data_IF_338813385413
#
_entry.id   IF_338813385413
#
_cell.length_a   1.000
_cell.length_b   1.000
_cell.length_c   1.000
_cell.angle_alpha   90.00
_cell.angle_beta   90.00
_cell.angle_gamma   90.00
#
_symmetry.space_group_name_H-M   'P 1'
#
loop_
_entity.id
_entity.type
_entity.pdbx_description
1 polymer ?
#
# COMPACT_ATOMS: atom_id res chain seq x y z
N UNK A 1 -5.51 3.21 -13.59
CA UNK A 1 -3.71 4.40 -13.18
C UNK A 1 -3.88 4.02 -11.33
N UNK A 2 -2.78 3.50 -10.98
CA UNK A 2 -2.25 2.92 -10.45
C UNK A 2 -1.55 4.54 -9.34
N UNK A 3 -2.28 4.32 -8.08
CA UNK A 3 -2.11 5.51 -7.76
C UNK A 3 -0.71 5.51 -6.53
N UNK A 4 0.57 5.63 -6.41
CA UNK A 4 1.50 5.66 -5.72
C UNK A 4 1.15 6.57 -4.62
N UNK A 5 1.13 6.46 -3.26
CA UNK A 5 1.29 7.49 -2.09
C UNK A 5 2.74 7.13 -1.18
N UNK A 6 3.00 8.12 -0.71
CA UNK A 6 4.58 8.61 -0.65
C UNK A 6 4.99 9.33 0.68
N UNK A 7 3.72 10.24 1.20
CA UNK A 7 3.49 10.46 2.20
C UNK A 7 2.42 10.05 3.63
N UNK A 8 2.60 10.29 4.97
CA UNK A 8 1.34 9.78 6.06
C UNK A 8 0.04 10.66 5.52
N UNK A 9 0.28 11.77 5.09
CA UNK A 9 -0.93 12.71 4.59
C UNK A 9 -1.64 12.26 3.58
N UNK A 10 -1.05 11.77 1.96
CA UNK A 10 -1.61 11.07 1.39
C UNK A 10 -2.17 9.73 1.66
N UNK A 11 -1.49 8.78 2.18
CA UNK A 11 -2.11 7.70 2.84
C UNK A 11 -3.52 8.21 3.42
N UNK A 12 -3.31 8.90 4.55
CA UNK A 12 -4.37 9.30 5.17
C UNK A 12 -5.89 9.65 4.77
N UNK A 13 -5.33 10.53 3.20
CA UNK A 13 -6.71 11.32 2.79
C UNK A 13 -7.17 10.50 1.72
N UNK A 14 -6.25 9.31 1.25
CA UNK A 14 -6.58 8.62 0.25
C UNK A 14 -7.62 7.18 0.83
N UNK A 15 -7.77 6.74 1.89
CA UNK A 15 -8.11 6.12 2.59
C UNK A 15 -9.29 6.58 3.23
N UNK A 16 -9.86 7.65 3.58
CA UNK A 16 -10.64 8.52 4.20
C UNK A 16 -11.97 8.68 3.04
N UNK A 17 -11.40 8.67 1.73
CA UNK A 17 -12.64 9.40 1.06
C UNK A 17 -13.06 8.22 0.34
N UNK A 18 -13.00 7.25 0.14
CA UNK A 18 -13.35 5.79 -0.34
C UNK A 18 -13.67 5.08 0.45
N UNK A 19 -14.66 3.77 0.05
CA UNK A 19 -15.04 2.81 0.69
C UNK A 19 -13.91 1.64 0.75
N UNK A 20 -13.75 1.04 1.91
CA UNK A 20 -12.72 -0.18 1.69
C UNK A 20 -13.37 -1.06 2.26
N UNK A 21 -15.40 -1.11 2.54
CA UNK A 21 -15.32 -2.63 3.47
C UNK A 21 -15.03 -3.78 2.94
N UNK A 22 -14.73 -3.92 1.47
CA UNK A 22 -14.15 -5.02 0.81
C UNK A 22 -12.33 -4.42 0.13
N UNK A 23 -11.62 -5.15 0.75
CA UNK A 23 -10.98 -4.61 0.09
C UNK A 23 -9.50 -6.17 0.15
N UNK A 24 -8.82 -6.12 -1.26
CA UNK A 24 -7.75 -6.93 -1.44
C UNK A 24 -6.79 -6.25 -0.97
N UNK A 25 -5.87 -6.48 -0.28
CA UNK A 25 -4.25 -6.29 0.28
C UNK A 25 -3.40 -6.95 -0.11
N UNK A 26 -1.82 -6.50 -0.58
CA UNK A 26 -0.80 -7.52 -0.94
C UNK A 26 0.29 -6.84 -0.61
N UNK A 27 1.41 -7.51 0.08
CA UNK A 27 2.63 -6.98 0.50
C UNK A 27 3.72 -7.22 -0.21
N UNK A 28 4.54 -5.91 -0.54
CA UNK A 28 5.88 -6.53 -1.08
C UNK A 28 7.18 -6.64 -0.27
N UNK A 29 7.79 -7.47 -0.44
CA UNK A 29 9.08 -7.80 1.13
C UNK A 29 10.29 -8.00 0.21
N UNK A 30 11.71 -7.58 0.37
CA UNK A 30 12.87 -7.40 0.39
C UNK A 30 13.55 -8.79 0.29
N UNK A 31 13.13 -9.76 0.76
CA UNK A 31 13.38 -11.09 0.32
C UNK A 31 12.42 -12.28 0.56
N UNK A 32 12.40 -13.13 -0.02
CA UNK A 32 11.66 -14.28 0.21
C UNK A 32 11.52 -15.23 1.17
N UNK A 33 12.71 -15.20 1.58
CA UNK A 33 13.34 -15.34 3.02
C UNK A 33 12.34 -15.20 4.61
N UNK A 34 12.07 -16.33 5.19
CA UNK A 34 11.39 -15.44 6.33
C UNK A 34 11.51 -15.06 7.29
N UNK A 35 12.52 -15.49 7.52
CA UNK A 35 14.06 -15.10 8.65
C UNK A 35 14.44 -14.21 8.33
N UNK A 36 14.44 -13.46 7.16
CA UNK A 36 15.53 -12.08 6.44
C UNK A 36 13.97 -11.23 5.66
N UNK A 37 13.24 -11.54 5.79
CA UNK A 37 12.10 -10.62 4.78
C UNK A 37 11.57 -9.49 5.96
N UNK A 38 11.99 -8.21 5.12
CA UNK A 38 11.50 -6.63 5.55
C UNK A 38 10.29 -5.93 4.36
N UNK A 39 9.44 -5.77 5.18
CA UNK A 39 8.11 -5.14 4.47
C UNK A 39 8.98 -4.21 3.83
N UNK A 40 8.79 -3.99 2.03
CA UNK A 40 9.01 -2.61 1.55
C UNK A 40 8.17 -2.07 1.21
N UNK A 41 6.89 -2.55 0.74
CA UNK A 41 5.57 -1.88 0.69
C UNK A 41 4.50 -2.40 0.71
N UNK A 42 3.58 -2.35 -0.19
CA UNK A 42 1.93 -2.62 -0.05
C UNK A 42 0.61 -1.99 -1.07
N UNK A 43 0.15 -3.07 -1.19
CA UNK A 43 -0.94 -2.34 -2.32
C UNK A 43 -2.15 -2.58 -1.69
N UNK A 44 -3.36 -1.66 -2.02
CA UNK A 44 -4.65 -2.36 -1.89
C UNK A 44 -5.35 -2.12 -2.69
N UNK A 45 -6.73 -2.51 -3.41
CA UNK A 45 -7.42 -2.11 -3.82
C UNK A 45 -8.93 -2.84 -3.33
N UNK A 46 -10.09 -1.44 -3.29
CA UNK A 46 -11.65 -1.88 -3.14
C UNK A 46 -12.33 -2.27 -4.48
N UNK A 47 -11.83 -2.79 -5.52
CA UNK A 47 -12.46 -3.07 -6.34
C UNK A 47 -12.64 -1.55 -7.85
N UNK A 48 -12.90 -0.77 -6.99
CA UNK A 48 -13.05 0.30 -7.59
C UNK A 48 -11.49 1.45 -8.05
N UNK A 49 -10.71 1.42 -7.33
CA UNK A 49 -8.96 1.44 -7.36
C UNK A 49 -8.20 0.85 -6.66
N UNK A 50 -6.99 1.30 -7.02
CA UNK A 50 -5.59 0.35 -6.74
C UNK A 50 -4.75 2.04 -6.23
N UNK A 51 -4.00 1.45 -5.40
CA UNK A 51 -2.70 1.84 -4.48
C UNK A 51 -1.23 1.37 -4.02
N UNK A 52 -0.31 1.61 -4.30
CA UNK A 52 0.52 0.83 -3.75
C UNK A 52 1.34 2.61 -2.67
N UNK A 53 1.80 2.23 -1.39
CA UNK A 53 2.60 2.38 -1.03
C UNK A 53 4.07 1.82 -0.99
N UNK A 54 4.70 2.76 -1.44
CA UNK A 54 6.47 2.36 -0.95
C UNK A 54 6.75 2.42 0.21
N UNK A 55 7.14 1.68 0.56
CA UNK A 55 7.37 2.15 2.24
C UNK A 55 8.90 2.65 2.45
N UNK A 56 9.99 2.05 1.18
CA UNK A 56 11.05 2.81 1.62
C UNK A 56 11.23 4.05 0.65
N UNK A 57 10.15 4.67 0.16
CA UNK A 57 10.34 5.98 -0.12
C UNK A 57 9.24 7.19 0.61
N UNK A 58 8.70 6.15 1.91
CA UNK A 58 7.95 7.57 2.48
C UNK A 58 8.49 8.54 3.08
N UNK A 59 8.26 10.06 2.95
CA UNK A 59 8.30 11.03 3.48
C UNK A 59 7.97 11.31 5.01
#
# INVERSE_FOLDING_TARGET
>A
MNTFLHTYAEVHDYFRRRDFKTCAFDSETSDLNYTKLQMVGCSFCNGETTCYINLNEMK
#
